data_IF_501396680733
#
_entry.id   IF_501396680733
#
_cell.length_a   1.000
_cell.length_b   1.000
_cell.length_c   1.000
_cell.angle_alpha   90.00
_cell.angle_beta   90.00
_cell.angle_gamma   90.00
#
_symmetry.space_group_name_H-M   'P 1'
#
loop_
_entity.id
_entity.type
_entity.pdbx_description
1 polymer ?
#
# COMPACT_ATOMS: atom_id res chain seq x y z
N UNK A 1 -11.77 9.65 -11.54
CA UNK A 1 -12.15 8.10 -11.63
C UNK A 1 -13.73 8.08 -12.72
N UNK A 2 -13.89 9.05 -13.70
CA UNK A 2 -15.23 8.57 -14.43
C UNK A 2 -14.74 8.42 -16.14
N UNK A 3 -13.70 8.37 -16.23
CA UNK A 3 -12.99 8.07 -17.46
C UNK A 3 -13.01 6.28 -18.04
N UNK A 4 -12.06 5.82 -17.28
CA UNK A 4 -11.28 4.36 -17.39
C UNK A 4 -12.85 3.30 -17.15
N UNK A 5 -14.01 3.38 -15.95
CA UNK A 5 -15.19 2.39 -15.98
C UNK A 5 -15.97 2.51 -17.54
N UNK A 6 -16.10 3.69 -18.10
CA UNK A 6 -16.60 3.91 -19.59
C UNK A 6 -16.03 3.35 -20.75
N UNK A 7 -15.06 2.58 -20.79
CA UNK A 7 -14.50 1.82 -22.42
C UNK A 7 -14.69 0.96 -22.14
N UNK A 8 -14.97 0.33 -21.08
CA UNK A 8 -15.26 -1.52 -20.85
C UNK A 8 -15.92 -1.56 -19.08
N UNK A 9 -17.56 -1.48 -19.81
CA UNK A 9 -18.35 -1.65 -18.29
C UNK A 9 -18.35 -3.34 -17.95
N UNK A 10 -18.07 -3.50 -16.24
CA UNK A 10 -18.46 -4.28 -15.54
C UNK A 10 -17.00 -5.63 -15.67
N UNK A 11 -15.57 -4.60 -16.25
CA UNK A 11 -14.40 -4.82 -15.43
C UNK A 11 -14.50 -3.92 -13.73
N UNK A 12 -13.80 -4.81 -12.98
CA UNK A 12 -13.33 -4.11 -11.84
C UNK A 12 -12.11 -3.14 -12.02
N UNK A 13 -12.25 -1.86 -12.03
CA UNK A 13 -11.06 -1.30 -12.32
C UNK A 13 -10.31 -1.38 -10.56
N UNK A 14 -8.98 -1.49 -10.59
CA UNK A 14 -8.01 -1.81 -9.75
C UNK A 14 -7.38 -0.40 -9.93
N UNK A 15 -7.43 0.40 -8.74
CA UNK A 15 -6.26 1.28 -8.55
C UNK A 15 -5.40 0.95 -7.79
N UNK A 16 -4.39 1.06 -7.60
CA UNK A 16 -3.09 0.59 -6.33
C UNK A 16 -3.59 2.00 -5.21
N UNK A 17 -4.00 2.63 -5.27
CA UNK A 17 -4.67 3.61 -4.25
C UNK A 17 -5.87 2.98 -3.74
N UNK A 18 -6.98 2.48 -3.88
CA UNK A 18 -8.01 1.65 -4.44
C UNK A 18 -7.77 0.49 -3.26
N UNK A 19 -6.77 -0.57 -3.98
CA UNK A 19 -6.22 -1.61 -3.66
C UNK A 19 -5.57 -1.38 -1.92
N UNK A 20 -4.88 -0.58 -1.90
CA UNK A 20 -4.01 -0.33 -0.61
C UNK A 20 -5.11 0.31 0.55
N UNK A 21 -5.86 1.09 0.14
CA UNK A 21 -7.11 1.46 1.04
C UNK A 21 -8.12 -0.15 1.81
N UNK A 22 -8.48 -0.79 0.36
CA UNK A 22 -9.06 -2.20 1.00
C UNK A 22 -7.71 -3.29 1.80
N UNK A 23 -6.46 -3.22 1.22
CA UNK A 23 -5.78 -3.86 1.97
C UNK A 23 -5.86 -3.58 3.44
N UNK A 24 -5.49 -2.24 3.46
CA UNK A 24 -5.24 -1.70 5.46
C UNK A 24 -6.47 -1.67 5.90
N UNK A 25 -7.92 -1.68 5.18
CA UNK A 25 -9.05 -2.21 6.37
C UNK A 25 -9.27 -3.59 6.26
N UNK A 26 -8.52 -4.33 5.48
CA UNK A 26 -8.98 -5.54 5.88
C UNK A 26 -7.62 -6.26 6.78
N UNK A 27 -6.46 -5.55 7.22
CA UNK A 27 -5.73 -5.25 8.23
C UNK A 27 -6.19 -4.49 9.35
N UNK A 28 -7.72 -3.96 9.80
CA UNK A 28 -7.78 -3.26 10.45
C UNK A 28 -7.22 -2.11 11.21
N UNK A 29 -6.30 -1.35 9.94
CA UNK A 29 -5.68 -0.32 10.27
C UNK A 29 -6.52 1.16 10.44
N UNK A 30 -6.31 1.46 11.46
CA UNK A 30 -7.41 3.20 11.66
C UNK A 30 -6.31 3.96 11.24
N UNK A 31 -5.16 4.37 12.34
CA UNK A 31 -3.95 5.10 11.59
C UNK A 31 -3.17 4.80 11.14
N UNK A 32 -2.68 5.27 10.21
CA UNK A 32 -1.20 5.11 9.33
C UNK A 32 -0.15 6.19 9.05
N UNK A 33 1.21 5.33 8.79
CA UNK A 33 2.05 6.11 8.31
C UNK A 33 2.15 5.58 7.43
N UNK A 34 2.58 7.27 6.25
CA UNK A 34 3.13 6.90 4.78
C UNK A 34 5.03 7.23 4.19
N UNK A 35 5.15 6.46 3.41
CA UNK A 35 5.69 6.50 2.86
C UNK A 35 6.02 6.51 0.99
N UNK A 36 6.60 7.79 0.75
CA UNK A 36 6.25 7.51 -0.96
C UNK A 36 8.05 7.99 -1.31
N UNK A 37 8.58 7.62 -2.48
CA UNK A 37 9.43 8.21 -2.64
C UNK A 37 9.51 9.33 -3.95
N UNK A 38 8.28 9.94 -4.14
CA UNK A 38 8.13 10.88 -4.80
C UNK A 38 7.75 12.54 -4.05
N UNK A 39 7.74 13.29 -4.83
CA UNK A 39 8.07 14.71 -3.83
C UNK A 39 6.62 15.18 -3.29
N UNK A 40 6.65 16.01 -2.26
CA UNK A 40 5.28 15.62 -1.26
C UNK A 40 3.80 16.27 -1.90
N UNK A 41 3.83 16.90 -2.78
CA UNK A 41 2.85 17.27 -3.41
C UNK A 41 1.84 15.92 -4.26
N UNK A 42 2.47 15.32 -4.17
CA UNK A 42 2.24 13.92 -4.57
C UNK A 42 1.61 12.74 -4.17
N UNK A 43 2.70 12.99 -2.70
CA UNK A 43 2.10 12.45 -1.61
C UNK A 43 1.32 12.76 -0.53
N UNK A 44 0.90 13.98 -1.06
CA UNK A 44 -0.63 15.03 0.08
C UNK A 44 -1.89 14.39 -0.79
N UNK A 45 -1.73 13.88 -2.25
CA UNK A 45 -2.96 13.91 -2.83
C UNK A 45 -3.59 12.27 -2.03
N UNK A 46 -2.37 11.10 -2.68
CA UNK A 46 -2.65 10.08 -1.62
C UNK A 46 -2.60 9.93 -0.71
N UNK A 47 -2.40 10.72 0.77
CA UNK A 47 -2.92 11.10 1.78
C UNK A 47 -4.10 11.77 1.75
N UNK A 48 -4.77 12.76 1.39
CA UNK A 48 -5.74 13.32 1.40
C UNK A 48 -7.14 11.73 0.86
N UNK A 49 -6.45 11.18 -0.21
CA UNK A 49 -7.06 10.01 -0.38
C UNK A 49 -7.37 8.89 0.81
N UNK A 50 -6.37 8.72 1.04
CA UNK A 50 -7.00 7.38 2.30
C UNK A 50 -7.64 8.25 3.37
N UNK A 51 -7.41 9.76 4.00
CA UNK A 51 -8.10 10.31 4.76
C UNK A 51 -9.81 10.16 4.30
N UNK A 52 -10.10 10.46 3.32
CA UNK A 52 -11.19 10.55 2.97
C UNK A 52 -11.96 9.24 2.81
N UNK A 53 -11.22 8.26 3.13
CA UNK A 53 -11.72 6.97 2.86
C UNK A 53 -12.17 6.19 4.64
N UNK A 54 -11.37 7.40 6.03
CA UNK A 54 -11.49 6.76 7.04
C UNK A 54 -10.23 6.95 7.96
N UNK A 55 -9.43 7.10 7.28
CA UNK A 55 -8.00 6.77 8.00
C UNK A 55 -7.31 8.13 8.76
N UNK A 56 -6.79 7.69 9.71
CA UNK A 56 -6.04 9.17 10.64
C UNK A 56 -4.69 8.91 9.88
N UNK A 57 -4.54 9.80 9.54
CA UNK A 57 -2.66 9.82 9.06
C UNK A 57 -2.16 10.36 10.14
N UNK A 58 -1.12 9.56 10.78
CA UNK A 58 -0.12 10.41 11.62
C UNK A 58 1.59 10.73 11.15
N UNK A 59 1.94 10.48 9.46
CA UNK A 59 2.95 10.93 9.45
C UNK A 59 2.73 10.70 7.56
N UNK A 60 3.51 11.77 6.78
CA UNK A 60 3.82 11.50 5.46
C UNK A 60 5.00 11.65 5.40
N UNK A 61 6.26 10.91 4.80
CA UNK A 61 7.60 10.57 4.39
C UNK A 61 7.81 10.50 2.91
N UNK A 62 8.20 11.79 2.51
CA UNK A 62 8.73 11.61 1.22
C UNK A 62 10.59 11.54 0.72
N UNK A 63 11.04 10.73 -0.10
CA UNK A 63 12.71 11.19 -0.70
C UNK A 63 12.72 12.36 -1.56
N UNK A 64 11.74 12.77 -1.97
CA UNK A 64 11.57 14.05 -2.84
C UNK A 64 12.39 13.70 -4.17
N UNK A 65 12.06 12.26 -4.74
CA UNK A 65 13.10 12.28 -5.55
C UNK A 65 12.66 12.91 -6.93
N UNK A 66 13.18 13.10 -7.82
CA UNK A 66 12.82 13.77 -9.02
C UNK A 66 12.83 12.37 -10.46
N UNK A 67 12.51 11.56 -9.80
CA UNK A 67 13.12 10.64 -10.78
C UNK A 67 13.07 9.34 -11.01
N UNK A 68 12.31 8.01 -12.27
CA UNK A 68 12.46 6.46 -11.63
C UNK A 68 14.42 5.99 -11.59
N UNK A 69 14.99 6.67 -11.76
CA UNK A 69 15.98 6.37 -11.88
C UNK A 69 17.11 6.24 -10.15
N UNK A 70 16.60 7.33 -9.74
CA UNK A 70 17.22 7.58 -8.39
C UNK A 70 16.25 6.54 -7.37
N UNK A 71 15.16 6.13 -7.72
CA UNK A 71 14.17 5.53 -6.64
C UNK A 71 14.76 4.10 -7.27
N UNK A 72 14.95 3.60 -8.67
CA UNK A 72 15.18 2.01 -8.66
C UNK A 72 16.72 1.60 -8.26
N UNK A 73 17.39 2.86 -7.65
CA UNK A 73 19.29 2.92 -6.71
C UNK A 73 18.48 2.73 -5.42
N UNK A 74 17.64 3.14 -4.65
CA UNK A 74 17.09 2.02 -3.66
C UNK A 74 17.72 0.89 -2.82
N UNK A 75 18.85 0.98 -1.90
CA UNK A 75 18.82 -0.42 -1.52
C UNK A 75 17.93 -1.11 -0.61
N UNK A 76 17.85 -2.59 -0.37
CA UNK A 76 16.55 -2.74 0.62
C UNK A 76 16.62 -2.28 1.72
N UNK A 77 18.65 -2.13 2.44
CA UNK A 77 18.75 -1.42 3.30
C UNK A 77 18.42 -0.15 3.84
N UNK A 78 18.27 0.72 2.97
CA UNK A 78 18.22 2.36 2.71
C UNK A 78 16.14 2.01 2.73
N UNK A 79 15.69 1.41 2.34
CA UNK A 79 14.46 1.14 2.31
C UNK A 79 14.01 0.50 3.41
N UNK A 80 14.61 0.08 4.36
CA UNK A 80 14.31 -0.31 5.77
C UNK A 80 14.33 0.69 6.44
N UNK A 81 15.81 1.50 6.63
CA UNK A 81 15.81 2.44 7.37
C UNK A 81 14.81 3.46 7.13
N UNK A 82 14.77 3.87 6.24
CA UNK A 82 13.75 5.04 5.72
C UNK A 82 12.22 4.43 6.04
N UNK A 83 11.66 3.49 6.02
CA UNK A 83 10.33 2.96 6.81
C UNK A 83 10.51 2.96 7.85
N UNK A 84 11.28 2.84 8.73
CA UNK A 84 11.34 2.91 10.30
C UNK A 84 11.31 4.52 10.85
N UNK A 85 12.06 5.64 10.16
CA UNK A 85 12.13 6.57 9.90
C UNK A 85 10.48 7.23 9.49
N UNK A 86 9.87 6.69 8.77
CA UNK A 86 8.80 6.72 8.15
C UNK A 86 7.26 6.28 9.67
N UNK A 87 7.63 5.44 10.06
CA UNK A 87 6.73 4.68 11.14
C UNK A 87 6.64 5.47 12.22
N UNK A 88 5.02 6.33 12.45
CA UNK A 88 4.77 6.99 13.42
C UNK A 88 4.17 5.72 14.84
N UNK A 89 5.10 6.12 16.02
CA UNK A 89 5.04 5.00 17.29
C UNK A 89 3.04 4.68 17.47
N UNK A 90 2.39 5.54 16.79
CA UNK A 90 0.75 5.38 16.97
C UNK A 90 0.60 5.02 15.37
N UNK A 91 1.09 4.64 14.48
CA UNK A 91 0.21 3.77 13.15
C UNK A 91 0.17 2.21 13.71
N UNK A 92 -1.20 2.26 13.09
CA UNK A 92 -1.24 0.94 12.77
C UNK A 92 -0.57 0.06 12.02
N UNK A 93 -0.40 0.74 11.12
CA UNK A 93 0.26 0.08 9.99
C UNK A 93 1.29 1.25 8.93
N UNK A 94 2.06 0.83 8.37
CA UNK A 94 2.93 1.59 7.32
C UNK A 94 2.49 0.98 6.02
N UNK A 95 2.02 2.43 4.76
CA UNK A 95 1.77 2.04 3.96
C UNK A 95 3.17 2.70 2.96
N UNK A 96 3.48 2.01 1.77
CA UNK A 96 4.44 2.35 1.18
C UNK A 96 3.82 2.67 -0.25
N UNK A 97 4.06 4.22 -0.95
CA UNK A 97 3.30 4.49 -1.93
C UNK A 97 4.11 4.26 -3.22
N UNK A 98 4.75 3.09 -3.62
CA UNK A 98 5.48 3.04 -4.92
C UNK A 98 5.16 1.38 -5.40
N UNK A 99 5.07 2.12 -7.02
CA UNK A 99 4.75 0.67 -7.52
C UNK A 99 6.51 0.38 -8.74
N UNK A 100 7.18 1.61 -8.40
CA UNK A 100 8.95 0.83 -9.18
C UNK A 100 9.25 0.42 -7.70
N UNK A 101 9.31 0.36 -6.54
CA UNK A 101 10.34 -0.36 -5.63
C UNK A 101 10.30 -1.59 -5.50
N UNK A 102 11.14 -2.63 -5.57
CA UNK A 102 11.46 -4.07 -5.78
C UNK A 102 11.05 -4.13 -4.17
N UNK A 103 9.47 -4.29 -3.65
CA UNK A 103 9.48 -4.67 -2.20
C UNK A 103 8.64 -6.17 -1.84
N UNK A 104 8.74 -7.11 -3.60
CA UNK A 104 8.00 -7.54 -2.86
C UNK A 104 8.51 -8.70 -2.34
N UNK A 105 9.92 -8.93 -1.82
CA UNK A 105 10.81 -9.86 -1.04
C UNK A 105 11.60 -8.87 0.26
N UNK A 106 11.28 -8.13 0.73
CA UNK A 106 11.05 -7.49 2.14
C UNK A 106 9.91 -7.19 2.73
N UNK A 107 9.19 -7.50 2.37
CA UNK A 107 7.69 -6.76 2.93
C UNK A 107 7.82 -7.63 4.36
N UNK A 108 8.06 -9.20 4.51
CA UNK A 108 7.76 -9.45 5.39
C UNK A 108 8.78 -9.13 6.81
N UNK A 109 9.99 -8.72 6.19
CA UNK A 109 10.96 -8.37 6.89
C UNK A 109 11.02 -6.91 7.40
N UNK A 110 10.07 -6.52 6.64
CA UNK A 110 10.13 -4.42 7.35
C UNK A 110 8.64 -4.74 8.54
N UNK A 111 7.68 -5.99 8.40
CA UNK A 111 6.91 -6.31 9.36
C UNK A 111 7.67 -6.75 10.64
N UNK A 112 8.57 -7.46 10.49
CA UNK A 112 9.21 -8.35 11.22
C UNK A 112 9.64 -6.70 12.12
N UNK A 113 10.18 -5.97 11.40
CA UNK A 113 11.34 -4.75 12.24
C UNK A 113 10.50 -4.33 12.47
N UNK A 114 9.32 -3.51 12.12
CA UNK A 114 8.52 -2.13 12.56
C UNK A 114 6.90 -2.79 13.64
N UNK A 115 7.04 -4.31 13.64
CA UNK A 115 6.21 -4.86 14.30
C UNK A 115 4.69 -4.40 13.78
N UNK A 116 4.37 -3.98 12.94
CA UNK A 116 3.46 -3.17 12.38
C UNK A 116 2.89 -4.11 11.09
N UNK A 117 1.82 -4.44 10.68
CA UNK A 117 1.39 -4.64 9.03
C UNK A 117 2.12 -3.42 8.19
N UNK A 118 2.55 -4.22 6.56
CA UNK A 118 3.23 -3.07 5.67
C UNK A 118 2.27 -3.55 4.78
N UNK A 119 1.65 -2.75 4.20
CA UNK A 119 1.12 -2.85 3.00
C UNK A 119 1.88 -1.80 1.27
N UNK A 120 2.05 -2.33 0.51
CA UNK A 120 2.61 -1.95 -0.52
C UNK A 120 1.61 -1.18 -1.56
N UNK A 121 1.64 -0.33 -2.79
CA UNK A 121 1.08 -0.72 -3.79
C UNK A 121 0.88 -1.85 -4.76
N UNK A 122 2.14 -2.14 -5.07
CA UNK A 122 2.06 -3.65 -5.66
C UNK A 122 1.37 -4.49 -5.02
N UNK A 123 1.66 -5.21 -4.40
CA UNK A 123 1.47 -6.12 -2.95
C UNK A 123 -0.24 -5.98 -2.38
N UNK A 124 -0.75 -4.46 -2.76
CA UNK A 124 -2.13 -4.60 -2.70
C UNK A 124 -2.75 -4.85 -3.86
N UNK A 125 -2.56 -4.09 -5.18
CA UNK A 125 -3.42 -4.09 -6.18
C UNK A 125 -2.62 -5.85 -6.34
N UNK A 126 -2.07 -7.14 -6.39
CA UNK A 126 -1.97 -8.06 -6.82
C UNK A 126 -3.02 -8.80 -5.62
N UNK A 127 -3.07 -8.29 -4.18
CA UNK A 127 -3.95 -8.92 -3.68
C UNK A 127 -5.57 -8.85 -3.69
N UNK A 128 -5.84 -7.29 -4.47
CA UNK A 128 -7.31 -7.27 -5.23
C UNK A 128 -7.57 -7.87 -5.76
N UNK A 129 -6.63 -8.21 -6.84
CA UNK A 129 -6.19 -8.55 -8.07
C UNK A 129 -7.05 -10.67 -8.04
N UNK A 130 -6.25 -11.01 -7.26
CA UNK A 130 -6.17 -12.34 -6.87
C UNK A 130 -7.77 -12.40 -5.96
N UNK A 131 -7.70 -11.87 -5.11
CA UNK A 131 -9.24 -11.73 -4.26
C UNK A 131 -10.59 -11.58 -5.16
N UNK A 132 -10.36 -10.79 -6.22
CA UNK A 132 -11.20 -10.59 -7.27
C UNK A 132 -11.66 -12.40 -8.02
N UNK A 133 -10.37 -12.40 -8.32
CA UNK A 133 -10.04 -13.98 -9.19
C UNK A 133 -10.27 -15.05 -8.62
N UNK A 134 -11.30 -15.00 -7.00
CA UNK A 134 -11.23 -16.32 -6.04
C UNK A 134 -10.02 -17.38 -6.33
N UNK A 135 -8.85 -17.08 -6.46
CA UNK A 135 -7.79 -17.56 -6.33
C UNK A 135 -7.34 -17.66 -4.61
N UNK A 136 -7.36 -18.73 -3.76
CA UNK A 136 -7.43 -18.90 -2.01
C UNK A 136 -5.80 -18.40 -1.88
N UNK A 137 -5.23 -18.15 -0.41
CA UNK A 137 -4.53 -17.22 -0.22
C UNK A 137 -3.26 -17.90 -0.86
N UNK A 138 -2.67 -16.79 -0.97
CA UNK A 138 -1.13 -16.99 -1.77
C UNK A 138 -0.02 -16.88 -0.41
N UNK A 139 -0.42 -17.07 0.80
CA UNK A 139 0.36 -16.94 2.21
C UNK A 139 2.12 -17.70 2.12
N UNK A 140 3.07 -17.33 1.74
CA UNK A 140 4.37 -17.72 1.44
C UNK A 140 5.52 -16.36 1.73
N UNK A 141 5.02 -15.79 2.69
CA UNK A 141 6.31 -14.61 2.94
C UNK A 141 5.77 -13.29 2.21
N UNK A 142 5.00 -13.13 1.60
CA UNK A 142 4.58 -11.79 1.24
C UNK A 142 4.14 -10.61 2.01
N UNK A 143 3.75 -10.94 3.47
CA UNK A 143 3.36 -9.68 4.21
C UNK A 143 1.92 -10.61 4.80
N UNK A 144 1.64 -9.67 5.86
CA UNK A 144 0.30 -9.89 6.46
C UNK A 144 -0.56 -9.84 5.65
N UNK A 145 -0.92 -9.10 4.94
CA UNK A 145 -2.24 -8.90 3.61
C UNK A 145 -2.03 -9.96 2.64
N UNK A 146 -1.56 -10.82 2.26
CA UNK A 146 -1.71 -11.94 1.92
C UNK A 146 -2.27 -13.06 3.13
N UNK A 147 -2.55 -12.64 3.81
CA UNK A 147 -3.26 -13.38 4.86
C UNK A 147 -4.61 -13.53 5.35
N UNK A 148 -5.04 -12.26 4.61
CA UNK A 148 -6.17 -11.69 4.77
C UNK A 148 -7.26 -11.94 3.69
N UNK A 149 -8.29 -12.61 4.18
CA UNK A 149 -9.16 -12.80 3.11
C UNK A 149 -10.31 -11.82 2.74
N UNK A 150 -10.64 -10.88 1.61
CA UNK A 150 -11.52 -10.18 1.11
C UNK A 150 -12.63 -10.34 1.12
N UNK A 151 -13.64 -9.55 2.01
CA UNK A 151 -14.82 -9.18 2.73
C UNK A 151 -15.38 -8.88 1.22
N UNK A 152 -15.80 -9.35 0.19
CA UNK A 152 -16.56 -9.20 -0.69
C UNK A 152 -17.94 -8.98 0.07
N UNK A 153 -18.30 -7.70 -0.14
CA UNK A 153 -19.20 -7.45 0.25
C UNK A 153 -20.37 -7.63 -1.51
N UNK A 154 -21.43 -8.69 -1.48
CA UNK A 154 -22.42 -8.85 -2.12
C UNK A 154 -22.99 -7.65 -2.61
N UNK A 155 -23.43 -6.96 -3.06
CA UNK A 155 -24.53 -5.94 -3.43
C UNK A 155 -25.13 -6.40 -4.32
N UNK A 156 -26.69 -6.99 -3.09
CA UNK A 156 -27.49 -7.07 -3.26
C UNK A 156 -28.67 -6.30 -4.57
#
# INVERSE_FOLDING_TARGET
>A
MRHLSAAQPGIPVVTPIEAAAKGLKALEARRISILAPYHQEAADLVADHLVAKGFALDRCSTFDLDGDQQMNRLSPASLKAAARDAIHPQSDALFISCTGLRTAGIVGELEAALGVPVVTSNQATAWDALSNARVGNLSRGEGRLFGQAHSAKVSG
#
